data_IF_006151880016
#
_entry.id   IF_006151880016
#
_cell.length_a   1.000
_cell.length_b   1.000
_cell.length_c   1.000
_cell.angle_alpha   90.00
_cell.angle_beta   90.00
_cell.angle_gamma   90.00
#
_symmetry.space_group_name_H-M   'P 1'
#
loop_
_entity.id
_entity.type
_entity.pdbx_description
1 polymer ?
#
# COMPACT_ATOMS: atom_id res chain seq x y z
N UNK A 1 21.81 -29.32 0.90
CA UNK A 1 22.35 -27.90 0.43
C UNK A 1 20.62 -27.29 0.77
N UNK A 2 21.26 -25.94 1.64
CA UNK A 2 19.77 -25.13 1.76
C UNK A 2 19.47 -24.51 0.44
N UNK A 3 17.81 -24.46 0.18
CA UNK A 3 17.11 -24.14 -0.85
C UNK A 3 17.76 -22.51 -0.94
N UNK A 4 17.75 -22.06 0.14
CA UNK A 4 18.03 -20.36 -0.23
C UNK A 4 19.73 -20.38 -0.73
N UNK A 5 20.47 -21.47 -0.59
CA UNK A 5 21.49 -20.66 -0.77
C UNK A 5 21.45 -20.76 -2.42
N UNK A 6 20.70 -21.87 -2.91
CA UNK A 6 20.27 -22.34 -4.43
C UNK A 6 19.58 -21.04 -4.79
N UNK A 7 18.10 -20.24 -4.36
CA UNK A 7 18.12 -19.05 -4.83
C UNK A 7 19.22 -17.91 -4.89
N UNK A 8 19.74 -17.73 -3.85
CA UNK A 8 20.47 -16.32 -3.76
C UNK A 8 21.65 -17.21 -4.77
N UNK A 9 22.13 -17.99 -5.74
CA UNK A 9 23.03 -18.70 -6.61
C UNK A 9 21.71 -17.76 -7.85
N UNK A 10 21.11 -18.37 -7.99
CA UNK A 10 19.49 -18.28 -9.38
C UNK A 10 19.25 -16.16 -9.06
N UNK A 11 19.48 -15.43 -8.38
CA UNK A 11 18.70 -14.23 -8.24
C UNK A 11 20.37 -13.82 -8.71
N UNK A 12 21.97 -14.26 -8.67
CA UNK A 12 22.87 -13.49 -8.84
C UNK A 12 23.47 -13.91 -10.53
N UNK A 13 22.51 -14.82 -10.81
CA UNK A 13 22.61 -15.48 -12.81
C UNK A 13 22.08 -14.36 -13.48
N UNK A 14 21.62 -13.21 -12.70
CA UNK A 14 20.81 -12.37 -13.58
C UNK A 14 19.70 -12.30 -14.24
N UNK A 15 18.88 -13.52 -13.86
CA UNK A 15 17.94 -13.79 -13.84
C UNK A 15 16.59 -12.90 -13.79
N UNK A 16 15.80 -11.94 -14.54
CA UNK A 16 14.82 -11.00 -14.22
C UNK A 16 13.50 -11.73 -13.93
N UNK A 17 13.59 -12.01 -12.67
CA UNK A 17 12.09 -12.51 -12.13
C UNK A 17 10.88 -11.56 -12.64
N UNK A 18 10.04 -12.21 -13.00
CA UNK A 18 8.39 -11.35 -13.45
C UNK A 18 7.63 -11.67 -12.22
N UNK A 19 6.53 -10.39 -12.23
CA UNK A 19 5.62 -10.24 -11.28
C UNK A 19 4.47 -11.83 -11.31
N UNK A 20 4.73 -12.40 -12.31
CA UNK A 20 3.40 -13.36 -12.24
C UNK A 20 4.71 -14.66 -11.78
N UNK A 21 5.77 -14.76 -11.91
CA UNK A 21 7.12 -16.02 -11.15
C UNK A 21 7.11 -15.64 -9.52
N UNK A 22 7.55 -14.83 -9.46
CA UNK A 22 7.19 -14.43 -7.78
C UNK A 22 5.67 -14.75 -7.55
N UNK A 23 4.78 -14.68 -7.77
CA UNK A 23 3.74 -15.20 -7.33
C UNK A 23 3.03 -16.37 -7.23
N UNK A 24 3.45 -16.92 -8.68
CA UNK A 24 3.88 -18.42 -8.42
C UNK A 24 4.70 -19.57 -7.56
N UNK A 25 5.82 -18.51 -7.39
CA UNK A 25 6.81 -18.68 -6.18
C UNK A 25 6.06 -18.65 -4.78
N UNK A 26 5.27 -17.45 -4.77
CA UNK A 26 4.64 -17.29 -3.31
C UNK A 26 3.78 -18.18 -2.82
N UNK A 27 3.14 -18.56 -4.14
CA UNK A 27 1.80 -19.42 -3.81
C UNK A 27 2.29 -20.79 -3.39
N UNK A 28 3.33 -21.66 -4.76
CA UNK A 28 4.37 -22.87 -3.95
C UNK A 28 4.59 -22.76 -2.62
N UNK A 29 5.63 -21.73 -2.14
CA UNK A 29 6.38 -22.01 -1.02
C UNK A 29 5.26 -21.76 0.08
N UNK A 30 4.16 -20.86 -0.05
CA UNK A 30 2.75 -21.06 0.76
C UNK A 30 2.36 -22.70 0.94
N UNK A 31 2.05 -23.50 0.05
CA UNK A 31 1.26 -24.59 -0.06
C UNK A 31 2.35 -25.42 0.63
N UNK A 32 3.59 -25.63 0.50
CA UNK A 32 4.59 -26.13 0.83
C UNK A 32 5.18 -26.03 2.31
N UNK A 33 5.19 -25.34 2.89
CA UNK A 33 5.16 -24.31 4.12
C UNK A 33 6.86 -24.06 3.78
N UNK A 34 7.27 -23.68 3.20
CA UNK A 34 8.99 -23.44 2.80
C UNK A 34 8.88 -21.45 3.28
N UNK A 35 9.43 -21.32 4.58
CA UNK A 35 9.22 -20.10 5.03
C UNK A 35 10.14 -19.56 4.85
N UNK A 36 11.06 -19.60 4.44
CA UNK A 36 12.26 -19.09 4.33
C UNK A 36 12.08 -18.18 2.85
N UNK A 37 11.78 -19.31 1.93
CA UNK A 37 11.47 -18.81 -0.22
C UNK A 37 10.35 -18.27 0.18
N UNK A 38 8.67 -18.04 0.79
CA UNK A 38 7.87 -16.94 1.15
C UNK A 38 8.28 -16.13 1.09
N UNK A 39 9.21 -15.53 2.82
CA UNK A 39 9.75 -14.71 3.00
C UNK A 39 10.66 -13.84 2.00
N UNK A 40 11.53 -14.69 0.92
CA UNK A 40 12.03 -13.89 0.03
C UNK A 40 11.17 -13.77 -0.93
N UNK A 41 10.09 -14.26 -1.60
CA UNK A 41 9.11 -14.00 -2.21
C UNK A 41 8.35 -12.75 -1.76
N UNK A 42 8.03 -12.62 -0.74
CA UNK A 42 7.39 -11.17 -0.14
C UNK A 42 8.47 -10.07 -0.12
N UNK A 43 9.76 -10.37 0.27
CA UNK A 43 10.87 -9.67 -0.08
C UNK A 43 10.72 -8.19 -1.57
N UNK A 44 10.58 -9.48 -2.82
CA UNK A 44 10.74 -9.37 -3.87
C UNK A 44 9.52 -8.82 -4.33
N UNK A 45 8.44 -9.10 -4.01
CA UNK A 45 7.12 -8.62 -4.19
C UNK A 45 6.54 -7.02 -3.66
N UNK A 46 7.34 -6.89 -2.48
CA UNK A 46 7.18 -6.00 -1.65
C UNK A 46 7.49 -4.49 -2.61
N UNK A 47 6.70 -3.14 -2.92
CA UNK A 47 6.92 -2.15 -3.43
C UNK A 47 8.44 -1.62 -2.53
N UNK A 48 9.45 -2.26 -3.89
CA UNK A 48 11.03 -1.38 -3.26
C UNK A 48 11.25 -0.47 -3.94
N UNK A 49 12.06 0.40 -3.60
CA UNK A 49 12.53 1.80 -4.38
C UNK A 49 13.42 1.17 -5.93
N UNK A 50 13.76 0.14 -5.64
CA UNK A 50 14.45 -0.09 -6.35
C UNK A 50 14.06 -1.08 -7.83
N UNK A 51 13.19 -1.68 -7.31
CA UNK A 51 12.79 -2.54 -8.46
C UNK A 51 10.86 -2.21 -9.02
N UNK A 52 10.63 -1.64 -10.23
CA UNK A 52 9.90 -1.01 -10.84
C UNK A 52 8.53 -1.78 -11.34
N UNK A 53 8.48 -2.97 -10.02
CA UNK A 53 7.26 -4.11 -10.47
C UNK A 53 5.97 -3.62 -9.32
N UNK A 54 5.42 -2.43 -10.34
CA UNK A 54 4.19 -1.76 -9.90
C UNK A 54 2.69 -2.63 -10.17
N UNK A 55 2.95 -3.65 -9.26
CA UNK A 55 1.87 -4.95 -9.04
C UNK A 55 0.29 -3.99 -8.52
N UNK A 56 -0.36 -4.21 -9.16
CA UNK A 56 -1.54 -3.58 -9.22
C UNK A 56 -2.41 -3.55 -7.85
N UNK A 57 -2.83 -2.18 -7.27
CA UNK A 57 -2.76 -2.35 -5.78
C UNK A 57 -3.90 -3.47 -5.37
N UNK A 58 -5.13 -3.60 -6.28
CA UNK A 58 -6.20 -4.78 -6.44
C UNK A 58 -5.92 -6.02 -5.87
N UNK A 59 -4.80 -6.37 -6.91
CA UNK A 59 -3.90 -7.29 -7.01
C UNK A 59 -2.81 -7.82 -5.92
N UNK A 60 -2.30 -6.53 -5.25
CA UNK A 60 -1.67 -6.80 -3.86
C UNK A 60 -2.62 -7.08 -2.74
N UNK A 61 -3.63 -6.39 -2.74
CA UNK A 61 -5.13 -6.83 -1.20
C UNK A 61 -4.84 -8.81 -1.46
N UNK A 62 -5.74 -8.53 -3.19
CA UNK A 62 -5.99 -10.53 -3.67
C UNK A 62 -5.03 -11.12 -3.05
N UNK A 63 -3.59 -10.69 -3.15
CA UNK A 63 -2.67 -11.72 -2.93
C UNK A 63 -2.29 -11.55 -0.99
N UNK A 64 -2.36 -10.68 -0.74
CA UNK A 64 -2.27 -10.31 0.56
C UNK A 64 -3.23 -11.21 1.50
N UNK A 65 -4.30 -11.41 0.97
CA UNK A 65 -5.27 -12.01 1.61
C UNK A 65 -5.58 -13.07 1.44
N UNK A 66 -4.92 -13.87 0.26
CA UNK A 66 -5.17 -15.23 -0.32
C UNK A 66 -3.67 -15.83 0.63
N UNK A 67 -2.55 -14.99 0.89
CA UNK A 67 -1.53 -15.90 1.53
C UNK A 67 -1.25 -15.42 2.88
N UNK A 68 -2.54 -14.66 3.75
CA UNK A 68 -2.10 -14.25 4.62
C UNK A 68 -0.94 -13.35 4.93
N UNK A 69 -0.76 -11.90 4.35
CA UNK A 69 0.30 -11.24 4.69
C UNK A 69 -0.05 -9.72 4.70
N UNK A 70 -0.73 -9.72 6.01
CA UNK A 70 -1.20 -8.50 6.86
C UNK A 70 -0.05 -7.32 6.25
N UNK A 71 1.31 -6.89 6.55
CA UNK A 71 1.97 -5.94 5.82
C UNK A 71 1.54 -5.24 4.25
N UNK A 72 0.71 -6.28 3.97
CA UNK A 72 0.56 -5.45 2.08
C UNK A 72 -0.39 -5.09 2.23
N UNK A 73 -2.00 -5.15 3.20
CA UNK A 73 -3.16 -4.50 3.17
C UNK A 73 -3.00 -2.94 3.54
N UNK A 74 -2.41 -2.99 4.26
CA UNK A 74 -1.82 -0.72 4.51
C UNK A 74 -1.39 -0.05 3.23
N UNK A 75 -0.22 -0.33 3.02
CA UNK A 75 0.15 -0.12 1.55
C UNK A 75 -0.88 -0.14 -0.20
N UNK A 76 -1.18 -1.48 0.12
CA UNK A 76 -2.00 -1.49 -1.32
C UNK A 76 -3.43 -0.51 -0.88
N UNK A 77 -4.32 -0.59 0.19
CA UNK A 77 -5.09 0.35 0.91
C UNK A 77 -5.12 1.99 0.56
N UNK A 78 -3.89 2.07 1.15
CA UNK A 78 -3.34 3.51 0.54
C UNK A 78 -3.34 4.09 -0.82
N UNK A 79 -2.33 3.21 -1.66
CA UNK A 79 -2.29 3.22 -3.10
C UNK A 79 -4.14 3.64 -4.05
N UNK A 80 -4.84 2.56 -3.71
CA UNK A 80 -6.12 3.02 -4.03
C UNK A 80 -6.33 3.74 -3.84
N UNK A 81 -6.18 4.08 -2.42
CA UNK A 81 -7.39 5.68 -2.06
C UNK A 81 -6.34 6.52 -2.86
N UNK A 82 -5.18 6.63 -3.15
CA UNK A 82 -4.66 7.32 -3.54
C UNK A 82 -4.74 7.92 -5.30
N UNK A 83 -5.23 6.63 -6.00
CA UNK A 83 -6.08 6.64 -7.15
C UNK A 83 -6.57 7.66 -7.65
N UNK A 84 -6.81 8.44 -8.84
CA UNK A 84 -7.34 9.02 -8.99
C UNK A 84 -9.07 8.47 -10.03
N UNK A 85 -8.77 7.15 -10.57
CA UNK A 85 -9.39 6.57 -11.09
C UNK A 85 -10.55 5.66 -10.17
N UNK A 86 -11.93 5.77 -10.33
CA UNK A 86 -13.07 4.90 -9.50
C UNK A 86 -12.61 3.63 -9.70
N UNK A 87 -13.20 3.17 -7.87
CA UNK A 87 -12.82 1.30 -8.50
C UNK A 87 -13.93 1.25 -9.79
N UNK A 88 -13.73 -0.50 -10.31
CA UNK A 88 -14.39 -0.69 -10.73
C UNK A 88 -15.06 -1.88 -10.20
N UNK A 89 -15.92 -2.18 -10.76
CA UNK A 89 -17.55 -3.25 -10.41
C UNK A 89 -16.55 -4.80 -10.65
N UNK A 90 -15.57 -5.07 -11.29
CA UNK A 90 -14.51 -6.15 -11.30
C UNK A 90 -13.57 -6.38 -9.65
N UNK A 91 -13.18 -5.18 -9.43
CA UNK A 91 -12.25 -4.85 -8.27
C UNK A 91 -12.80 -5.14 -6.72
N UNK A 92 -13.94 -4.73 -6.86
CA UNK A 92 -15.00 -4.47 -6.05
C UNK A 92 -15.61 -6.28 -5.92
N UNK A 93 -15.98 -6.88 -6.83
CA UNK A 93 -15.85 -8.59 -6.94
C UNK A 93 -14.66 -9.22 -5.96
N UNK A 94 -13.24 -8.84 -6.36
CA UNK A 94 -12.25 -9.56 -5.82
C UNK A 94 -11.78 -9.22 -4.35
N UNK A 95 -12.33 -7.90 -3.95
CA UNK A 95 -11.76 -7.38 -2.99
C UNK A 95 -13.10 -7.87 -1.67
N UNK A 96 -14.32 -8.34 -2.16
CA UNK A 96 -15.19 -8.28 -1.30
C UNK A 96 -15.86 -7.36 -0.81
N UNK A 97 -17.86 -7.24 -0.55
CA UNK A 97 -18.50 -6.12 -0.33
C UNK A 97 -17.88 -4.95 0.82
N UNK A 98 -17.70 -5.59 1.96
CA UNK A 98 -17.25 -4.90 3.02
C UNK A 98 -16.17 -4.22 3.14
N UNK A 99 -15.23 -4.99 2.47
CA UNK A 99 -13.60 -4.38 2.06
C UNK A 99 -13.77 -3.01 0.94
N UNK A 100 -14.47 -3.72 -0.11
CA UNK A 100 -14.83 -2.20 -1.38
C UNK A 100 -15.57 -1.04 -0.54
N UNK A 101 -16.75 -1.15 0.55
CA UNK A 101 -17.24 -0.12 1.20
C UNK A 101 -16.63 0.55 2.40
N UNK A 102 -15.79 -0.03 3.02
CA UNK A 102 -14.49 0.89 3.88
C UNK A 102 -13.76 1.15 2.91
N UNK A 103 -13.47 0.83 2.24
CA UNK A 103 -12.25 1.68 0.97
C UNK A 103 -12.86 2.89 0.45
N UNK A 104 -14.03 2.93 0.42
CA UNK A 104 -15.35 3.68 -0.56
C UNK A 104 -14.75 4.95 0.11
N UNK A 105 -15.15 4.33 1.77
CA UNK A 105 -15.51 5.30 2.66
C UNK A 105 -14.37 6.28 2.79
N UNK A 106 -13.28 5.48 3.09
CA UNK A 106 -12.10 6.08 3.19
C UNK A 106 -11.45 7.38 2.00
N UNK A 107 -11.49 6.31 1.29
CA UNK A 107 -11.21 6.99 -0.25
C UNK A 107 -12.60 8.35 -0.54
N UNK A 108 -13.87 8.37 -0.35
CA UNK A 108 -14.05 9.88 -0.12
C UNK A 108 -13.76 10.80 1.21
N UNK A 109 -13.35 10.35 1.83
CA UNK A 109 -12.67 10.83 3.49
C UNK A 109 -11.41 11.93 3.00
N UNK A 110 -10.74 11.02 1.91
CA UNK A 110 -9.50 11.05 1.28
C UNK A 110 -9.61 12.57 0.68
N UNK A 111 -10.40 12.21 -0.44
CA UNK A 111 -10.67 13.05 -1.73
C UNK A 111 -11.46 14.89 -1.06
N UNK A 112 -12.93 14.35 -0.08
CA UNK A 112 -12.87 15.63 0.69
C UNK A 112 -12.60 16.78 0.88
N UNK A 113 -10.99 15.65 2.50
CA UNK A 113 -10.21 16.47 2.51
C UNK A 113 -9.41 16.98 1.74
N UNK A 114 -8.43 16.56 0.67
CA UNK A 114 -8.13 17.23 -0.49
C UNK A 114 -8.74 18.49 -0.64
N UNK A 115 -10.15 18.67 -1.28
CA UNK A 115 -10.81 19.46 -1.90
C UNK A 115 -11.00 20.92 -0.77
N UNK A 116 -11.11 20.77 0.04
CA UNK A 116 -10.88 21.49 1.67
C UNK A 116 -9.79 22.06 1.60
N UNK A 117 -8.21 21.51 1.18
CA UNK A 117 -7.32 22.10 0.92
C UNK A 117 -7.02 22.90 -0.20
N UNK A 118 -7.38 22.35 -0.98
CA UNK A 118 -7.49 22.71 -2.80
C UNK A 118 -8.15 24.57 -2.50
N UNK A 119 -8.98 24.66 -1.87
CA UNK A 119 -9.67 26.12 -1.55
C UNK A 119 -8.92 27.24 -0.57
N UNK A 120 -8.15 26.62 -0.14
CA UNK A 120 -7.58 27.53 0.92
C UNK A 120 -6.75 28.12 0.49
N UNK A 121 -6.08 27.68 -1.09
CA UNK A 121 -4.51 28.91 -1.50
C UNK A 121 -5.09 29.39 -2.39
N UNK A 122 -6.02 29.97 -3.24
CA UNK A 122 -6.52 30.82 -3.64
C UNK A 122 -6.76 32.28 -2.79
N UNK A 123 -5.99 32.34 -1.79
CA UNK A 123 -6.36 33.51 -0.43
C UNK A 123 -5.15 34.28 -0.42
N UNK A 124 -4.11 33.95 -0.92
CA UNK A 124 -2.84 34.02 -0.94
C UNK A 124 -2.48 35.61 -2.21
N UNK A 125 -2.61 36.45 -0.99
CA UNK A 125 -2.77 38.22 -2.02
C UNK A 125 -1.90 38.45 -2.77
N UNK A 126 -2.05 39.06 -3.93
CA UNK A 126 -1.07 39.32 -4.74
C UNK A 126 0.44 40.81 -4.75
N UNK A 127 1.33 40.42 -4.62
CA UNK A 127 2.21 40.91 -4.75
C UNK A 127 3.35 41.18 -3.79
N UNK A 128 4.88 40.59 -4.12
CA UNK A 128 5.90 39.78 -3.42
C UNK A 128 6.85 39.71 -3.85
N UNK A 129 7.77 40.51 -4.42
CA UNK A 129 9.49 40.83 -5.55
C UNK A 129 10.33 40.59 -4.56
N UNK A 130 10.95 39.49 -4.37
CA UNK A 130 12.11 38.79 -3.68
C UNK A 130 12.24 37.67 -3.44
N UNK A 131 13.23 36.98 -4.34
CA UNK A 131 14.75 36.80 -4.07
C UNK A 131 15.28 35.79 -3.68
N UNK A 132 16.83 35.27 -4.76
CA UNK A 132 17.57 34.23 -4.90
C UNK A 132 17.88 33.31 -3.84
N UNK A 133 17.95 31.79 -4.08
CA UNK A 133 19.30 30.95 -3.46
C UNK A 133 18.37 29.77 -2.77
N UNK A 134 18.66 28.47 -3.05
CA UNK A 134 18.95 27.66 -2.08
C UNK A 134 18.33 26.17 -2.44
N UNK A 135 19.82 25.73 -2.84
CA UNK A 135 20.32 24.24 -3.19
C UNK A 135 19.80 23.56 -1.88
N UNK A 136 19.02 23.47 -1.67
CA UNK A 136 18.22 22.22 -0.84
C UNK A 136 18.18 20.91 -1.33
N UNK A 137 18.79 19.91 -1.50
CA UNK A 137 18.47 18.59 -1.72
C UNK A 137 16.99 18.26 -1.30
N UNK A 138 16.47 18.06 -1.96
CA UNK A 138 14.88 17.35 -1.15
C UNK A 138 15.22 16.10 -0.47
N UNK A 139 15.25 16.26 0.65
CA UNK A 139 15.07 15.31 1.97
C UNK A 139 13.38 14.82 1.28
N UNK A 140 13.31 13.54 1.35
CA UNK A 140 11.80 13.26 0.44
C UNK A 140 10.77 13.17 1.76
N UNK A 141 10.69 14.45 1.58
CA UNK A 141 9.06 15.03 2.90
C UNK A 141 8.22 14.08 2.45
N UNK A 142 7.77 13.26 3.07
CA UNK A 142 6.64 12.28 2.89
C UNK A 142 5.51 12.98 2.31
N UNK A 143 5.56 13.19 1.19
CA UNK A 143 4.26 13.60 0.50
C UNK A 143 3.14 13.63 1.24
N UNK A 144 2.65 15.20 1.63
CA UNK A 144 1.63 15.21 2.65
C UNK A 144 0.19 14.56 1.72
N UNK A 145 -0.05 14.34 0.49
CA UNK A 145 -0.71 13.55 0.18
C UNK A 145 -1.04 11.82 0.87
N UNK A 146 0.27 11.15 0.74
CA UNK A 146 0.12 9.96 1.01
C UNK A 146 0.36 9.74 2.71
N UNK A 147 1.02 10.79 3.61
CA UNK A 147 0.96 10.58 4.40
C UNK A 147 -0.48 10.33 5.08
N UNK A 148 -1.55 11.58 4.92
CA UNK A 148 -2.75 11.84 4.70
C UNK A 148 -3.56 11.00 4.19
N UNK A 149 -3.29 10.40 3.01
CA UNK A 149 -3.81 9.02 2.97
C UNK A 149 -3.78 7.22 3.71
N UNK A 150 -2.53 7.72 4.62
CA UNK A 150 -2.12 6.36 5.61
C UNK A 150 -2.66 6.65 6.80
N UNK A 151 -2.65 8.21 7.08
CA UNK A 151 -3.69 8.16 8.41
C UNK A 151 -5.02 7.69 8.29
N UNK A 152 -5.83 8.09 7.26
CA UNK A 152 -7.12 8.07 6.92
C UNK A 152 -7.51 6.40 7.07
N UNK A 153 -6.25 5.41 6.15
CA UNK A 153 -6.72 4.19 6.36
C UNK A 153 -6.64 3.48 7.55
N UNK A 154 -5.52 3.39 8.00
CA UNK A 154 -4.92 3.04 9.55
C UNK A 154 -6.12 3.57 10.21
N UNK A 155 -7.13 4.57 10.55
CA UNK A 155 -8.37 5.41 11.12
C UNK A 155 -9.39 4.36 10.52
N UNK A 156 -9.74 3.96 9.20
CA UNK A 156 -11.28 3.45 8.90
C UNK A 156 -10.61 1.65 9.09
N UNK A 157 -9.33 1.12 9.23
CA UNK A 157 -9.61 -0.28 9.23
C UNK A 157 -8.71 -1.00 10.44
N UNK A 158 -7.81 -0.14 11.01
CA UNK A 158 -8.02 -0.45 12.66
C UNK A 158 -8.28 0.72 13.70
N UNK A 159 -9.19 1.09 13.39
CA UNK A 159 -9.62 2.13 14.89
C UNK A 159 -9.00 1.40 16.09
N UNK A 160 -8.38 2.48 16.66
CA UNK A 160 -7.94 2.31 17.98
C UNK A 160 -9.07 1.67 19.16
N UNK A 161 -8.72 0.81 19.58
CA UNK A 161 -9.93 -0.10 20.18
C UNK A 161 -10.61 0.56 21.71
N UNK A 162 -11.71 1.38 21.45
CA UNK A 162 -12.64 1.86 22.37
C UNK A 162 -12.25 0.99 23.44
N UNK A 163 -11.76 1.93 24.78
CA UNK A 163 -12.02 1.21 25.99
C UNK A 163 -12.42 -0.27 26.01
N UNK A 164 -11.78 -0.93 27.38
CA UNK A 164 -12.05 -1.97 27.48
C UNK A 164 -13.29 -2.08 28.85
N UNK A 165 -14.21 -1.23 28.45
CA UNK A 165 -15.86 -0.91 29.92
C UNK A 165 -16.83 -1.30 28.52
N UNK A 166 -17.53 -2.27 28.24
CA UNK A 166 -19.02 -2.13 28.07
C UNK A 166 -19.12 -3.70 28.35
N UNK A 167 -20.03 -3.86 29.05
CA UNK A 167 -20.69 -5.13 29.27
C UNK A 167 -20.22 -6.79 29.50
N UNK A 168 -20.31 -6.89 30.96
CA UNK A 168 -20.69 -8.25 30.80
C UNK A 168 -22.14 -8.53 31.36
N UNK A 169 -22.71 -9.17 31.05
CA UNK A 169 -24.17 -9.64 31.40
C UNK A 169 -24.09 -10.56 32.03
N UNK A 170 -24.55 -10.91 33.10
CA UNK A 170 -24.68 -12.26 34.30
C UNK A 170 -24.52 -13.41 33.56
#
# INVERSE_FOLDING_TARGET
MDICCLLRMYDNYGWKTSVPEWTALLSISTRYAFDKIRDRAISALAPTPYFSNTLDPVEMVVLAVKHDIPQWLEPAYVLICLREEPMEDGEGERLGIFTTIRLAKARERFWREQARMGENKDAETPGGLFGSAGLFGSVRSPCPRRARATQIVHEVFWPPSSNATDGAPR
#
